data_IF_085658995771
#
_entry.id   IF_085658995771
#
_cell.length_a   1.000
_cell.length_b   1.000
_cell.length_c   1.000
_cell.angle_alpha   90.00
_cell.angle_beta   90.00
_cell.angle_gamma   90.00
#
_symmetry.space_group_name_H-M   'P 1'
#
loop_
_entity.id
_entity.type
_entity.pdbx_description
1 polymer ?
#
# COMPACT_ATOMS: atom_id res chain seq x y z
N UNK A 1 -6.37 4.86 5.97
CA UNK A 1 -5.14 4.33 7.03
C UNK A 1 -4.52 2.88 7.01
N UNK A 2 -3.57 2.83 7.00
CA UNK A 2 -3.41 0.89 7.14
C UNK A 2 -1.94 0.95 8.29
N UNK A 3 -2.12 0.43 9.51
CA UNK A 3 -1.29 0.16 10.05
C UNK A 3 -0.58 -1.17 10.48
N UNK A 4 0.80 -1.21 10.84
CA UNK A 4 1.24 -2.59 10.84
C UNK A 4 0.53 -3.57 12.33
N UNK A 5 0.76 -4.48 12.43
CA UNK A 5 0.75 -5.55 13.54
C UNK A 5 1.69 -5.09 14.22
N UNK A 6 1.59 -5.63 15.70
CA UNK A 6 2.30 -5.53 16.65
C UNK A 6 3.05 -7.18 16.70
N UNK A 7 2.07 -7.87 16.27
CA UNK A 7 2.47 -9.32 16.50
C UNK A 7 3.94 -9.69 15.38
N UNK A 8 4.42 -9.16 14.96
CA UNK A 8 5.68 -9.15 14.34
C UNK A 8 6.79 -7.93 15.15
N UNK A 9 7.88 -8.42 15.42
CA UNK A 9 9.06 -7.01 16.30
C UNK A 9 9.52 -7.26 15.03
N UNK A 10 9.38 -5.95 14.72
CA UNK A 10 10.39 -5.04 13.19
C UNK A 10 10.68 -4.12 14.49
N UNK A 11 12.46 -3.79 14.17
CA UNK A 11 12.98 -3.10 14.44
C UNK A 11 12.77 -1.22 14.70
N UNK A 12 12.83 -0.93 15.63
CA UNK A 12 12.34 0.68 15.98
C UNK A 12 13.02 1.43 14.35
N UNK A 13 14.15 1.21 14.41
CA UNK A 13 14.72 2.03 13.03
C UNK A 13 13.95 1.48 11.66
N UNK A 14 13.36 0.34 11.16
CA UNK A 14 12.59 0.10 10.32
C UNK A 14 11.25 0.52 10.08
N UNK A 15 10.55 0.62 11.55
CA UNK A 15 9.35 1.33 11.84
C UNK A 15 9.22 2.84 11.07
N UNK A 16 10.74 3.59 11.64
CA UNK A 16 10.62 5.36 11.39
C UNK A 16 10.95 5.15 10.12
N UNK A 17 11.72 4.22 9.09
CA UNK A 17 11.89 4.17 7.96
C UNK A 17 10.71 4.30 6.80
N UNK A 18 10.16 3.09 7.58
CA UNK A 18 8.34 2.76 7.11
C UNK A 18 7.48 4.16 7.47
N UNK A 19 7.80 4.91 8.08
CA UNK A 19 6.57 6.06 8.39
C UNK A 19 7.37 6.63 7.85
N UNK A 20 8.87 7.25 7.30
CA UNK A 20 9.12 8.06 6.36
C UNK A 20 8.52 7.92 4.83
N UNK A 21 8.41 6.52 4.68
CA UNK A 21 8.21 6.00 3.28
C UNK A 21 6.34 6.63 2.99
N UNK A 22 6.03 6.47 4.06
CA UNK A 22 4.16 6.59 4.38
C UNK A 22 4.17 8.05 4.24
N UNK A 23 4.51 9.55 4.66
CA UNK A 23 4.87 10.70 4.67
C UNK A 23 4.96 11.37 3.18
N UNK A 24 6.31 10.24 2.72
CA UNK A 24 6.37 10.58 1.19
C UNK A 24 5.27 10.24 0.05
N UNK A 25 4.55 9.34 0.48
CA UNK A 25 3.58 8.55 -0.26
C UNK A 25 2.21 9.90 -0.35
N UNK A 26 2.36 10.58 0.71
CA UNK A 26 0.93 12.08 1.34
C UNK A 26 0.75 13.02 0.24
N UNK A 27 -0.40 13.22 -0.02
CA UNK A 27 -0.99 13.82 -1.25
C UNK A 27 -1.63 15.18 -0.22
N UNK A 28 -1.99 16.42 -0.79
CA UNK A 28 -2.83 17.14 -0.25
C UNK A 28 -4.36 16.28 0.38
N UNK A 29 -4.88 15.83 -0.65
CA UNK A 29 -6.03 14.68 -0.81
C UNK A 29 -6.10 13.83 0.18
N UNK A 30 -5.00 13.39 0.86
CA UNK A 30 -4.76 12.36 1.78
C UNK A 30 -3.51 11.54 2.03
N UNK A 31 -3.47 10.18 3.14
CA UNK A 31 -2.70 9.24 3.04
C UNK A 31 -1.61 8.78 2.13
N UNK A 32 -2.55 8.94 0.69
CA UNK A 32 -1.43 8.73 -0.95
C UNK A 32 -1.21 7.56 -0.72
N UNK A 33 -0.98 6.50 0.31
CA UNK A 33 -0.63 5.19 0.11
C UNK A 33 -1.71 4.28 -0.31
N UNK A 34 -1.93 2.90 -1.17
CA UNK A 34 -2.92 2.23 -1.83
C UNK A 34 -2.33 0.86 -1.23
N UNK A 35 -3.54 -0.30 -0.42
CA UNK A 35 -2.74 -1.36 -0.43
C UNK A 35 -4.33 -1.18 -0.62
N UNK A 36 -4.28 -3.17 -1.13
CA UNK A 36 -5.60 -3.87 -1.21
C UNK A 36 -6.11 -3.75 0.01
N UNK A 37 -5.31 -4.00 1.60
CA UNK A 37 -6.50 -3.60 2.51
C UNK A 37 -7.10 -2.85 2.74
N UNK A 38 -6.77 -1.81 2.68
CA UNK A 38 -7.21 -0.44 2.74
C UNK A 38 -8.04 0.29 1.67
N UNK A 39 -7.88 -0.35 0.13
CA UNK A 39 -9.09 -0.10 -1.16
C UNK A 39 -10.43 -0.54 -0.70
N UNK A 40 -11.17 0.16 -1.11
CA UNK A 40 -12.75 0.13 -1.61
C UNK A 40 -13.07 0.34 -2.44
N UNK A 41 -13.64 -0.31 -3.10
CA UNK A 41 -14.56 0.31 -4.68
C UNK A 41 -15.75 -0.30 -4.91
N UNK A 42 -16.38 0.82 -5.54
CA UNK A 42 -18.00 0.33 -6.27
C UNK A 42 -17.49 -0.79 -7.05
N UNK A 43 -18.66 -1.94 -6.85
CA UNK A 43 -18.33 -3.22 -8.15
C UNK A 43 -18.32 -2.35 -9.63
N UNK A 44 -19.27 -1.38 -10.30
CA UNK A 44 -19.61 -1.07 -11.42
C UNK A 44 -18.06 0.00 -11.82
N UNK A 45 -17.67 0.66 -11.09
CA UNK A 45 -16.24 0.83 -11.26
C UNK A 45 -15.48 0.44 -11.54
N UNK A 46 -15.16 -0.73 -10.68
CA UNK A 46 -14.49 -1.62 -11.25
C UNK A 46 -14.16 -2.75 -12.15
N UNK A 47 -15.28 -3.05 -12.71
CA UNK A 47 -16.04 -3.77 -14.11
C UNK A 47 -15.55 -2.64 -14.89
N UNK A 48 -15.85 -1.22 -15.17
CA UNK A 48 -15.79 -0.17 -16.16
C UNK A 48 -14.21 -0.32 -16.35
N UNK A 49 -13.30 -0.40 -15.62
CA UNK A 49 -12.03 -0.01 -15.69
C UNK A 49 -11.28 -0.99 -16.18
N UNK A 50 -12.03 -2.25 -15.89
CA UNK A 50 -11.41 -3.82 -16.38
C UNK A 50 -10.34 -4.51 -15.24
N UNK A 51 -11.20 -4.43 -13.75
CA UNK A 51 -10.89 -5.30 -13.04
C UNK A 51 -9.37 -4.82 -12.46
N UNK A 52 -9.04 -5.80 -11.44
CA UNK A 52 -7.45 -5.83 -11.55
C UNK A 52 -6.60 -6.52 -12.65
N UNK A 53 -5.41 -5.64 -13.41
CA UNK A 53 -4.02 -6.20 -14.20
C UNK A 53 -3.63 -7.64 -13.63
N UNK A 54 -3.32 -8.59 -14.87
CA UNK A 54 -2.23 -9.04 -14.22
C UNK A 54 -0.60 -8.96 -14.56
N UNK A 55 -0.69 -8.11 -13.10
CA UNK A 55 0.83 -7.63 -12.32
C UNK A 55 1.40 -8.64 -11.32
N UNK A 56 2.55 -9.34 -11.27
CA UNK A 56 2.75 -9.79 -10.61
C UNK A 56 3.10 -9.04 -8.94
N UNK A 57 2.93 -8.27 -8.91
CA UNK A 57 2.83 -6.45 -7.75
C UNK A 57 2.38 -5.71 -8.54
N UNK A 58 1.86 -4.93 -7.30
CA UNK A 58 1.45 -3.55 -7.29
C UNK A 58 -0.02 -3.54 -7.85
N UNK A 59 -0.81 -4.91 -8.01
CA UNK A 59 -2.00 -4.59 -8.93
C UNK A 59 -3.11 -3.40 -8.37
N UNK A 60 -2.77 -3.43 -7.03
CA UNK A 60 -3.99 -2.27 -6.43
C UNK A 60 -3.42 -0.91 -6.54
N UNK A 61 -2.00 -0.23 -6.85
CA UNK A 61 -1.77 0.65 -7.45
C UNK A 61 -1.98 1.38 -9.34
N UNK A 62 -1.72 -0.28 -9.77
CA UNK A 62 -2.58 -0.23 -11.12
C UNK A 62 -3.87 -0.03 -11.13
N UNK A 63 -4.51 -0.16 -10.50
CA UNK A 63 -6.48 0.21 -10.24
C UNK A 63 -6.20 0.92 -9.86
N UNK A 64 -5.73 1.24 -9.25
CA UNK A 64 -5.89 3.27 -8.53
C UNK A 64 -5.97 4.11 -9.53
N UNK A 65 -4.58 3.65 -10.68
CA UNK A 65 -4.41 4.75 -11.22
C UNK A 65 -5.52 4.96 -12.33
N UNK A 66 -5.62 3.56 -12.98
CA UNK A 66 -6.73 3.89 -13.92
C UNK A 66 -8.14 3.70 -13.47
N UNK A 67 -8.69 4.46 -12.10
CA UNK A 67 -10.08 4.57 -11.88
C UNK A 67 -9.69 6.24 -12.38
N UNK A 68 -8.31 6.64 -12.01
CA UNK A 68 -8.68 8.14 -11.82
C UNK A 68 -8.33 8.40 -13.17
N UNK A 69 -7.61 8.04 -13.58
CA UNK A 69 -7.77 7.73 -15.57
C UNK A 69 -8.79 7.95 -16.38
N UNK A 70 -9.72 6.95 -15.65
CA UNK A 70 -11.39 7.05 -16.32
C UNK A 70 -12.28 7.58 -15.40
N UNK A 71 -11.83 8.73 -14.74
CA UNK A 71 -12.26 9.69 -14.30
C UNK A 71 -13.31 9.40 -13.21
N UNK A 72 -13.22 8.40 -12.12
CA UNK A 72 -13.86 8.13 -11.10
C UNK A 72 -13.50 9.08 -9.70
N UNK A 73 -14.41 8.99 -9.29
CA UNK A 73 -13.91 10.13 -8.02
C UNK A 73 -13.53 8.90 -6.84
N UNK A 74 -12.06 9.54 -6.78
CA UNK A 74 -11.07 9.19 -5.58
C UNK A 74 -11.46 9.64 -4.30
N UNK A 75 -11.25 9.34 -3.14
CA UNK A 75 -11.28 9.86 -2.13
C UNK A 75 -10.34 8.89 -0.99
N UNK A 76 -9.41 9.83 -0.03
CA UNK A 76 -8.95 8.90 1.29
C UNK A 76 -9.79 9.05 2.50
N UNK A 77 -10.06 8.41 2.73
CA UNK A 77 -10.87 7.84 4.44
C UNK A 77 -9.83 7.95 5.19
N UNK A 78 -9.12 8.82 5.72
CA UNK A 78 -8.41 9.17 6.70
C UNK A 78 -8.61 8.69 8.28
N UNK A 79 -9.91 8.61 8.65
CA UNK A 79 -10.75 8.43 9.85
C UNK A 79 -10.90 6.39 9.56
N UNK A 80 -10.40 6.19 8.71
CA UNK A 80 -10.96 4.71 8.51
C UNK A 80 -9.58 3.91 8.69
N UNK A 81 -9.02 3.11 9.24
CA UNK A 81 -7.84 2.48 9.74
C UNK A 81 -7.93 0.87 9.90
N UNK A 82 -7.10 -0.11 8.97
CA UNK A 82 -6.98 -0.98 9.08
C UNK A 82 -5.60 -2.00 9.73
N UNK A 83 -5.57 -2.91 10.35
CA UNK A 83 -4.44 -3.39 10.81
C UNK A 83 -4.02 -4.98 9.29
N UNK A 84 -2.75 -4.62 9.28
CA UNK A 84 -2.22 -5.13 8.10
C UNK A 84 -0.97 -5.55 8.70
N UNK A 85 -0.31 -7.05 8.48
CA UNK A 85 0.73 -7.63 8.50
C UNK A 85 2.07 -7.03 8.61
N UNK A 86 2.81 -7.07 9.42
CA UNK A 86 4.08 -6.50 9.65
C UNK A 86 5.21 -7.40 9.37
N UNK A 87 5.07 -8.55 8.96
CA UNK A 87 5.93 -9.81 7.95
C UNK A 87 6.99 -9.50 7.29
N UNK A 88 7.81 -9.81 7.29
CA UNK A 88 9.21 -9.21 6.20
C UNK A 88 9.54 -10.96 5.29
N UNK A 89 8.30 -11.97 5.37
CA UNK A 89 8.44 -13.07 4.20
C UNK A 89 7.13 -12.89 4.14
N UNK A 90 6.69 -12.61 2.68
CA UNK A 90 5.79 -12.50 1.83
C UNK A 90 5.93 -13.61 0.93
N UNK A 91 4.27 -13.91 -0.18
CA UNK A 91 4.51 -14.54 -1.05
C UNK A 91 4.38 -13.66 -2.26
N UNK A 92 4.02 -12.72 -2.31
CA UNK A 92 4.32 -11.82 -3.45
C UNK A 92 5.56 -11.11 -3.49
N UNK A 93 6.17 -11.24 -4.43
CA UNK A 93 7.70 -10.94 -4.53
C UNK A 93 7.70 -9.10 -5.21
N UNK A 94 8.65 -8.37 -4.07
CA UNK A 94 8.37 -6.68 -4.49
C UNK A 94 6.66 -6.30 -4.14
N UNK A 95 6.31 -7.03 -3.01
CA UNK A 95 5.01 -6.92 -2.04
C UNK A 95 5.48 -5.83 -1.12
N UNK A 96 4.85 -5.70 0.07
CA UNK A 96 4.75 -4.88 1.53
C UNK A 96 5.88 -5.66 2.11
N UNK A 97 6.04 -7.31 2.54
CA UNK A 97 6.72 -8.25 3.13
C UNK A 97 8.31 -7.69 2.98
N UNK A 98 8.69 -7.65 1.55
CA UNK A 98 9.62 -7.38 1.02
C UNK A 98 10.42 -5.98 1.12
N UNK A 99 9.60 -4.63 1.22
CA UNK A 99 9.62 -3.52 1.52
C UNK A 99 10.02 -3.78 3.20
N UNK A 100 9.48 -4.36 4.13
CA UNK A 100 9.81 -4.31 5.67
C UNK A 100 10.57 -4.95 5.43
N UNK A 101 11.04 -6.35 4.75
CA UNK A 101 12.62 -6.52 4.71
C UNK A 101 13.95 -5.97 4.48
N UNK A 102 13.66 -5.01 3.58
CA UNK A 102 14.55 -3.93 3.12
C UNK A 102 14.85 -2.73 3.74
N UNK A 103 13.84 -2.35 4.69
CA UNK A 103 13.99 -1.46 5.59
C UNK A 103 14.65 -1.98 6.99
N UNK A 104 13.83 -3.32 7.56
CA UNK A 104 14.72 -3.93 8.13
C UNK A 104 16.22 -4.28 7.95
N UNK A 105 16.64 -4.49 7.10
CA UNK A 105 17.82 -4.94 6.30
C UNK A 105 18.55 -3.68 6.46
N UNK A 106 19.94 -3.70 6.55
CA UNK A 106 20.57 -1.87 6.31
C UNK A 106 20.45 -1.93 4.92
N UNK A 107 19.94 -2.35 3.72
CA UNK A 107 19.88 -2.34 2.49
C UNK A 107 18.77 -1.46 1.81
N UNK A 108 19.26 0.14 1.48
CA UNK A 108 18.33 0.97 1.55
C UNK A 108 17.17 0.24 0.40
N UNK A 109 15.88 0.87 0.28
CA UNK A 109 14.68 0.82 -0.80
C UNK A 109 15.50 -0.15 -1.80
N UNK A 110 14.69 -0.93 -2.60
CA UNK A 110 14.57 -1.30 -4.46
C UNK A 110 14.39 -0.16 -4.87
N UNK A 111 15.31 0.60 -5.92
CA UNK A 111 15.19 1.43 -6.77
C UNK A 111 14.05 1.07 -8.19
#
# INVERSE_FOLDING_TARGET
MAHLDHRTTLGHVALLRYAHVLDKARLPEGHGNVYGANLGIRADAYDAVGGFGSLSTGEDHDLWRRLGQGGHPRAYADHITVTTSARTRGRARGGLADLLDSLESTAGPPV
#
